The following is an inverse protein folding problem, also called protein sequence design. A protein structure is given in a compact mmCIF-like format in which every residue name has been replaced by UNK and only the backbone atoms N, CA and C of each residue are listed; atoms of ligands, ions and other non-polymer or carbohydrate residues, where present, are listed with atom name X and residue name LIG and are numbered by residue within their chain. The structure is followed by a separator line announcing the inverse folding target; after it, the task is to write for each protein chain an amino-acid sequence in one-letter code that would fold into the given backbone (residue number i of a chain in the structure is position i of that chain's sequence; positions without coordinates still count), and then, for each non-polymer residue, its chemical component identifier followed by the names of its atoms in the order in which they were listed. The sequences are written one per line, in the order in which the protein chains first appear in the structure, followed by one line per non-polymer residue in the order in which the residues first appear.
data_IF_964185758226
#
_entry.id   IF_964185758226
#
_cell.length_a   1.000
_cell.length_b   1.000
_cell.length_c   1.000
_cell.angle_alpha   90.00
_cell.angle_beta   90.00
_cell.angle_gamma   90.00
#
_symmetry.space_group_name_H-M   'P 1'
#
loop_
_entity.id
_entity.type
_entity.pdbx_description
1 polymer ?
#
# COMPACT_ATOMS: atom_id res chain seq x y z
N UNK A 1 46.29 1.87 -11.89
CA UNK A 1 45.23 1.10 -12.42
C UNK A 1 44.45 1.05 -11.36
N UNK A 2 43.16 1.02 -11.58
CA UNK A 2 42.03 1.17 -10.72
C UNK A 2 41.93 -0.02 -10.19
N UNK A 3 41.44 -0.18 -8.71
CA UNK A 3 40.83 -1.71 -8.04
C UNK A 3 40.12 -2.49 -8.75
N UNK A 4 39.87 -3.47 -8.91
CA UNK A 4 38.95 -4.28 -9.54
C UNK A 4 37.53 -4.26 -8.39
N UNK A 5 36.15 -4.34 -9.31
CA UNK A 5 35.55 -3.63 -8.57
C UNK A 5 35.04 -5.11 -7.34
N UNK A 6 35.10 -5.64 -6.37
CA UNK A 6 34.37 -6.78 -5.63
C UNK A 6 33.40 -7.19 -5.89
N UNK A 7 33.02 -7.83 -6.19
CA UNK A 7 31.82 -8.47 -6.96
C UNK A 7 31.55 -8.87 -5.09
N UNK A 8 29.65 -8.60 -5.43
CA UNK A 8 28.96 -8.81 -3.76
C UNK A 8 29.19 -10.42 -3.42
N UNK A 9 28.83 -10.64 -1.94
CA UNK A 9 29.30 -11.97 -1.65
C UNK A 9 28.15 -12.98 -2.27
N UNK A 10 26.84 -12.45 -2.55
CA UNK A 10 25.80 -13.32 -2.86
C UNK A 10 25.40 -12.72 -4.44
N UNK A 11 26.24 -12.36 -5.53
CA UNK A 11 25.54 -11.74 -6.78
C UNK A 11 25.42 -13.12 -7.87
N UNK A 12 24.35 -13.42 -8.21
CA UNK A 12 23.71 -14.18 -9.09
C UNK A 12 24.67 -14.80 -10.35
N UNK A 13 25.28 -16.00 -10.11
CA UNK A 13 26.28 -17.23 -11.28
C UNK A 13 25.88 -16.01 -13.13
N UNK A 14 26.62 -15.55 -13.55
CA UNK A 14 26.80 -15.03 -14.92
C UNK A 14 25.90 -15.93 -15.57
N UNK A 15 26.03 -17.40 -15.37
CA UNK A 15 24.95 -18.44 -16.57
C UNK A 15 23.44 -18.50 -15.76
N UNK A 16 23.35 -18.13 -14.31
CA UNK A 16 21.52 -17.98 -14.05
C UNK A 16 21.15 -16.61 -14.59
N UNK A 17 22.47 -15.10 -14.54
CA UNK A 17 21.58 -14.25 -15.07
C UNK A 17 21.36 -14.35 -16.59
N UNK A 18 21.68 -15.14 -17.40
CA UNK A 18 21.69 -15.24 -18.95
C UNK A 18 20.04 -16.34 -19.21
N UNK A 19 19.68 -16.90 -17.89
CA UNK A 19 18.88 -17.67 -18.23
C UNK A 19 17.58 -17.16 -17.89
N UNK A 20 17.89 -15.52 -16.77
CA UNK A 20 16.54 -14.87 -16.16
C UNK A 20 15.53 -14.10 -18.14
N UNK A 21 17.09 -13.80 -18.71
CA UNK A 21 16.43 -13.14 -19.70
C UNK A 21 15.61 -14.18 -21.20
N UNK A 22 16.18 -15.15 -21.55
CA UNK A 22 15.08 -16.11 -21.96
C UNK A 22 14.45 -16.84 -21.31
N UNK A 23 13.97 -16.75 -20.12
CA UNK A 23 12.82 -17.18 -19.49
C UNK A 23 11.54 -16.05 -19.50
N UNK A 24 11.80 -14.90 -19.19
CA UNK A 24 11.62 -13.67 -19.42
C UNK A 24 10.75 -13.64 -20.82
N UNK A 25 11.36 -14.25 -21.98
CA UNK A 25 10.84 -13.53 -23.19
C UNK A 25 10.20 -14.95 -23.50
N UNK A 26 10.27 -16.32 -22.51
CA UNK A 26 9.15 -16.74 -22.94
C UNK A 26 7.88 -17.29 -22.51
N UNK A 27 8.00 -16.09 -21.19
CA UNK A 27 6.45 -15.75 -20.43
C UNK A 27 6.25 -14.54 -21.12
N UNK A 28 6.68 -13.69 -21.66
CA UNK A 28 6.49 -12.38 -22.49
C UNK A 28 5.33 -13.07 -23.75
N UNK A 29 5.90 -14.05 -24.57
CA UNK A 29 5.79 -14.62 -25.71
C UNK A 29 4.25 -15.25 -25.76
N UNK A 30 4.19 -15.77 -24.45
CA UNK A 30 2.68 -17.04 -24.03
C UNK A 30 1.70 -15.85 -24.30
N UNK A 31 1.44 -14.77 -24.55
CA UNK A 31 0.24 -13.55 -24.99
C UNK A 31 0.06 -13.68 -26.04
N UNK A 32 1.65 -14.06 -27.15
CA UNK A 32 0.93 -13.54 -28.43
C UNK A 32 0.94 -15.21 -28.63
N UNK A 33 0.87 -14.91 -30.65
CA UNK A 33 0.29 -16.05 -31.57
C UNK A 33 1.17 -16.88 -31.54
N UNK A 34 2.12 -16.62 -32.06
CA UNK A 34 3.58 -17.40 -32.26
C UNK A 34 4.56 -16.46 -31.80
N UNK A 35 5.80 -17.20 -31.87
CA UNK A 35 7.20 -17.01 -31.77
C UNK A 35 7.51 -16.18 -33.53
N UNK A 36 7.14 -16.78 -34.60
CA UNK A 36 7.29 -16.41 -35.57
C UNK A 36 6.14 -15.17 -36.00
N UNK A 37 5.57 -14.51 -35.22
CA UNK A 37 5.00 -13.18 -35.19
C UNK A 37 5.75 -12.08 -34.29
N UNK A 38 5.85 -12.90 -33.14
CA UNK A 38 7.01 -11.71 -32.37
C UNK A 38 8.11 -10.97 -33.17
N UNK A 39 8.72 -12.22 -34.08
CA UNK A 39 9.65 -12.01 -34.81
C UNK A 39 9.91 -10.96 -35.95
N UNK A 40 8.49 -11.08 -36.35
CA UNK A 40 7.87 -10.63 -37.76
C UNK A 40 7.94 -9.25 -37.32
N UNK A 41 7.32 -8.74 -36.03
CA UNK A 41 7.11 -7.46 -35.70
C UNK A 41 7.43 -6.52 -34.90
N UNK A 42 8.79 -7.21 -34.71
CA UNK A 42 10.13 -7.11 -34.08
C UNK A 42 11.41 -6.78 -34.91
N UNK A 43 11.05 -6.84 -36.32
CA UNK A 43 11.77 -7.17 -37.57
C UNK A 43 13.57 -7.74 -36.97
N UNK A 44 13.65 -8.48 -36.25
CA UNK A 44 14.40 -9.67 -35.90
C UNK A 44 14.88 -10.97 -36.57
N UNK A 45 15.51 -11.35 -36.34
CA UNK A 45 15.67 -12.61 -37.67
C UNK A 45 15.43 -13.73 -36.28
N UNK A 46 14.66 -14.55 -36.63
CA UNK A 46 14.14 -15.55 -35.63
C UNK A 46 14.91 -16.62 -35.06
N UNK A 47 16.11 -16.98 -35.70
CA UNK A 47 17.20 -17.26 -35.29
C UNK A 47 18.00 -17.07 -34.01
N UNK A 48 17.69 -15.53 -34.34
CA UNK A 48 18.74 -14.40 -33.59
C UNK A 48 17.68 -14.62 -32.08
N UNK A 49 16.38 -14.41 -32.16
CA UNK A 49 15.66 -14.26 -31.47
C UNK A 49 15.58 -15.93 -30.29
N UNK A 50 15.58 -16.99 -31.39
CA UNK A 50 15.42 -18.27 -30.51
C UNK A 50 17.19 -18.40 -29.11
N UNK A 51 17.87 -17.75 -30.20
CA UNK A 51 19.23 -17.60 -29.41
C UNK A 51 19.05 -16.78 -28.27
N UNK A 52 18.15 -15.70 -28.23
CA UNK A 52 18.28 -15.01 -26.78
C UNK A 52 16.68 -15.76 -25.86
N UNK A 53 15.90 -16.52 -26.16
CA UNK A 53 14.83 -17.02 -25.29
C UNK A 53 15.75 -18.37 -25.17
N UNK A 54 16.69 -18.73 -25.71
CA UNK A 54 17.57 -20.18 -24.51
C UNK A 54 18.50 -19.70 -23.85
N UNK A 55 18.77 -18.07 -23.78
CA UNK A 55 20.01 -17.39 -22.68
C UNK A 55 21.16 -17.74 -23.53
N UNK A 56 21.40 -18.20 -25.16
CA UNK A 56 23.00 -18.35 -25.61
C UNK A 56 23.37 -16.96 -25.84
N UNK A 57 22.45 -15.87 -26.08
CA UNK A 57 22.63 -14.62 -26.65
C UNK A 57 22.31 -13.27 -25.89
N UNK A 58 22.64 -12.11 -26.09
CA UNK A 58 21.89 -10.98 -25.61
C UNK A 58 21.84 -9.92 -26.54
N UNK A 59 20.68 -9.53 -26.42
CA UNK A 59 20.22 -8.44 -27.51
C UNK A 59 21.43 -6.81 -27.42
N UNK A 60 21.21 -6.43 -28.10
CA UNK A 60 22.30 -5.19 -28.32
C UNK A 60 21.44 -3.89 -27.90
N UNK A 61 21.46 -2.82 -27.23
CA UNK A 61 20.80 -2.05 -26.82
C UNK A 61 19.65 -1.61 -27.60
N UNK A 62 20.10 -1.32 -29.06
CA UNK A 62 19.08 -0.98 -30.18
C UNK A 62 17.81 -1.88 -29.83
N UNK A 63 18.18 -3.29 -29.89
CA UNK A 63 17.36 -4.83 -30.03
C UNK A 63 16.84 -4.68 -28.78
N UNK A 64 17.53 -4.82 -27.73
CA UNK A 64 17.04 -4.39 -26.59
C UNK A 64 15.62 -3.15 -26.24
N UNK A 65 15.75 -2.03 -26.96
CA UNK A 65 15.07 -1.39 -26.66
C UNK A 65 13.85 -1.58 -27.90
N UNK A 66 13.63 -2.05 -28.90
CA UNK A 66 12.91 -2.70 -29.12
C UNK A 66 12.19 -3.15 -29.18
N UNK A 67 12.76 -4.97 -28.03
CA UNK A 67 12.25 -5.52 -27.31
C UNK A 67 11.58 -5.16 -26.60
N UNK A 68 11.55 -4.15 -25.28
CA UNK A 68 10.82 -3.89 -24.09
C UNK A 68 9.89 -2.75 -25.05
N UNK A 69 9.63 -2.26 -25.98
CA UNK A 69 8.83 -1.07 -26.59
C UNK A 69 7.63 -2.10 -26.69
N UNK A 70 8.00 -3.25 -27.45
CA UNK A 70 6.53 -4.49 -28.25
C UNK A 70 6.40 -5.32 -27.13
N UNK A 71 6.79 -5.21 -26.07
CA UNK A 71 6.42 -5.67 -24.78
C UNK A 71 5.88 -5.03 -23.78
N UNK A 72 6.27 -3.47 -24.03
CA UNK A 72 5.79 -2.81 -22.75
C UNK A 72 6.32 -3.25 -21.39
N UNK A 73 7.99 -2.92 -21.69
CA UNK A 73 8.94 -3.80 -20.16
C UNK A 73 10.14 -2.16 -20.04
N UNK A 74 10.80 -2.71 -19.42
CA UNK A 74 11.77 -1.72 -19.22
C UNK A 74 13.21 -2.88 -19.52
N UNK A 75 14.55 -2.03 -19.24
CA UNK A 75 15.59 -3.50 -19.27
C UNK A 75 15.71 -4.38 -18.30
N UNK A 76 15.15 -4.14 -17.41
CA UNK A 76 15.46 -4.73 -16.00
C UNK A 76 14.47 -6.30 -16.55
N UNK A 77 14.13 -6.23 -17.30
CA UNK A 77 14.18 -8.15 -18.08
C UNK A 77 15.24 -8.45 -18.21
N UNK A 78 16.27 -8.09 -18.27
CA UNK A 78 18.07 -8.95 -18.93
C UNK A 78 18.28 -9.56 -17.45
N UNK A 79 17.85 -9.00 -16.42
CA UNK A 79 18.45 -9.37 -15.10
C UNK A 79 17.87 -10.18 -13.90
N UNK A 80 16.36 -9.25 -14.10
CA UNK A 80 15.41 -9.49 -13.19
C UNK A 80 14.03 -10.72 -13.49
N UNK A 81 13.46 -11.21 -12.73
CA UNK A 81 12.28 -12.34 -13.32
C UNK A 81 10.97 -11.47 -13.89
N UNK A 82 10.29 -11.60 -14.79
CA UNK A 82 8.92 -11.24 -14.94
C UNK A 82 7.88 -11.13 -13.97
N UNK A 83 8.18 -12.49 -12.95
CA UNK A 83 6.75 -12.76 -12.47
C UNK A 83 6.56 -11.13 -11.75
N UNK A 84 7.16 -10.50 -11.39
CA UNK A 84 7.13 -9.36 -10.57
C UNK A 84 6.44 -8.10 -11.23
N UNK A 85 6.27 -8.16 -12.76
CA UNK A 85 5.99 -6.98 -13.43
C UNK A 85 4.89 -6.89 -13.73
N UNK A 86 3.63 -6.63 -12.25
CA UNK A 86 2.80 -6.36 -12.83
C UNK A 86 2.68 -4.70 -12.96
N UNK A 87 2.45 -4.41 -14.17
CA UNK A 87 2.10 -3.00 -14.81
C UNK A 87 2.41 -2.05 -13.55
N UNK A 88 3.94 -1.84 -13.43
CA UNK A 88 4.53 -0.91 -12.86
C UNK A 88 4.63 0.27 -13.49
N UNK A 89 3.81 0.51 -14.88
CA UNK A 89 3.67 2.03 -15.54
C UNK A 89 2.98 3.41 -14.96
N UNK A 90 2.24 2.54 -13.96
CA UNK A 90 1.53 3.93 -13.21
C UNK A 90 1.73 3.59 -11.70
N UNK A 91 3.16 4.10 -11.19
CA UNK A 91 3.13 4.33 -9.73
C UNK A 91 2.93 5.50 -9.32
N UNK A 92 1.39 5.36 -8.97
CA UNK A 92 0.78 6.88 -8.83
C UNK A 92 1.43 8.12 -8.19
N UNK A 93 1.98 7.39 -6.59
CA UNK A 93 3.21 8.80 -6.15
C UNK A 93 3.78 9.13 -6.61
N UNK A 94 4.26 8.12 -7.71
CA UNK A 94 6.27 8.56 -7.88
C UNK A 94 5.60 9.41 -9.81
N UNK A 95 4.52 9.36 -9.94
CA UNK A 95 4.60 9.88 -11.43
C UNK A 95 4.56 11.66 -11.55
N UNK A 96 5.84 11.69 -12.62
CA UNK A 96 6.09 12.62 -13.27
C UNK A 96 5.20 14.23 -12.49
N UNK A 97 3.60 14.14 -13.37
CA UNK A 97 2.83 15.20 -13.00
C UNK A 97 2.88 15.61 -10.98
N UNK A 98 2.63 14.19 -10.33
CA UNK A 98 2.43 14.69 -9.31
C UNK A 98 3.77 14.60 -7.97
N UNK A 99 4.84 13.82 -8.71
CA UNK A 99 6.01 14.20 -8.10
C UNK A 99 6.79 15.26 -7.43
N UNK A 100 6.50 16.33 -7.56
CA UNK A 100 6.70 17.59 -7.09
C UNK A 100 5.85 18.38 -6.04
N UNK A 101 4.39 18.04 -5.97
CA UNK A 101 3.65 18.25 -5.48
C UNK A 101 3.02 17.38 -3.95
N UNK A 102 3.71 16.39 -4.38
CA UNK A 102 4.01 15.16 -2.90
C UNK A 102 5.12 15.31 -2.45
N UNK A 103 5.54 16.35 -1.79
CA UNK A 103 7.14 16.43 -1.49
C UNK A 103 8.25 15.43 -0.89
N UNK A 104 9.03 14.94 -1.36
CA UNK A 104 10.04 14.32 -0.83
C UNK A 104 10.62 14.43 0.85
N UNK A 105 10.12 13.42 1.84
CA UNK A 105 10.05 13.00 3.03
C UNK A 105 11.57 14.04 3.64
N UNK A 106 12.23 14.57 3.12
CA UNK A 106 13.57 15.24 3.50
C UNK A 106 13.31 16.87 4.07
N UNK A 107 11.98 17.07 4.17
CA UNK A 107 12.18 18.95 4.42
C UNK A 107 10.93 18.69 5.30
N UNK A 108 10.12 17.45 5.65
CA UNK A 108 9.20 16.54 6.95
C UNK A 108 10.14 16.90 8.53
N UNK A 109 9.22 17.07 9.53
CA UNK A 109 9.62 17.32 10.83
C UNK A 109 9.65 15.52 11.26
N UNK A 110 10.15 14.83 11.19
CA UNK A 110 10.10 13.30 12.17
C UNK A 110 9.40 13.51 13.38
N UNK A 111 9.07 14.52 14.48
CA UNK A 111 8.42 14.62 15.37
C UNK A 111 7.08 14.83 15.39
N UNK A 112 6.42 14.96 14.44
CA UNK A 112 5.06 14.76 14.32
C UNK A 112 4.83 13.39 13.54
N UNK A 113 5.35 12.52 13.39
CA UNK A 113 4.91 11.62 12.58
C UNK A 113 4.29 10.38 13.63
N UNK A 114 3.45 9.06 12.88
CA UNK A 114 2.84 8.22 13.77
C UNK A 114 4.16 7.11 14.52
N UNK A 115 4.89 6.70 15.39
CA UNK A 115 5.47 5.71 16.40
C UNK A 115 4.95 4.42 15.44
N UNK A 116 6.34 4.04 15.13
CA UNK A 116 5.80 2.42 14.47
C UNK A 116 5.41 1.54 15.10
N UNK A 117 4.44 0.54 15.18
CA UNK A 117 3.48 -0.60 15.80
C UNK A 117 2.00 0.03 15.69
N UNK A 118 1.97 -1.17 16.57
CA UNK A 118 0.48 -1.56 17.01
C UNK A 118 -0.41 0.01 17.08
N UNK A 119 -1.33 0.03 17.02
CA UNK A 119 -2.37 1.16 17.27
C UNK A 119 -4.12 0.79 17.66
N UNK A 120 -4.35 0.93 18.93
CA UNK A 120 -6.34 1.03 18.72
C UNK A 120 -6.80 2.66 18.05
N UNK A 121 -7.81 2.08 17.20
CA UNK A 121 -8.36 3.38 16.67
C UNK A 121 -9.78 3.36 16.85
N UNK A 122 -10.50 3.89 16.68
CA UNK A 122 -12.03 4.49 17.43
C UNK A 122 -12.73 5.53 16.35
N UNK A 123 -14.00 5.43 16.13
CA UNK A 123 -14.66 6.45 15.48
C UNK A 123 -15.99 6.06 15.45
N UNK A 124 -16.59 7.04 15.22
CA UNK A 124 -18.47 7.49 15.19
C UNK A 124 -18.42 6.01 13.55
N UNK A 125 -19.43 5.19 13.36
CA UNK A 125 -20.05 4.97 12.44
C UNK A 125 -20.75 6.13 11.67
N UNK A 126 -20.00 5.79 9.99
CA UNK A 126 -20.80 6.19 8.79
C UNK A 126 -22.41 6.68 8.84
N UNK A 127 -22.99 5.19 9.28
CA UNK A 127 -24.58 5.22 9.21
C UNK A 127 -25.30 5.02 10.05
N UNK A 128 -24.51 5.40 11.76
CA UNK A 128 -25.35 4.96 12.86
C UNK A 128 -24.83 5.93 13.60
N UNK A 129 -25.72 7.19 13.93
CA UNK A 129 -24.82 7.82 15.24
C UNK A 129 -24.43 7.69 16.25
N UNK A 130 -25.27 6.91 16.77
CA UNK A 130 -25.01 6.10 18.37
C UNK A 130 -24.19 4.83 18.18
N UNK A 131 -23.59 4.38 17.20
CA UNK A 131 -23.09 3.73 17.06
C UNK A 131 -21.22 3.68 16.83
N UNK A 132 -20.23 3.43 17.47
CA UNK A 132 -18.43 3.86 16.92
C UNK A 132 -18.22 1.94 16.36
N UNK A 133 -17.09 2.24 15.85
CA UNK A 133 -16.27 1.13 15.62
C UNK A 133 -14.83 1.63 16.23
N UNK A 134 -14.55 0.46 17.01
CA UNK A 134 -13.02 0.49 17.24
C UNK A 134 -12.14 -1.28 16.73
N UNK A 135 -11.07 -0.62 16.76
CA UNK A 135 -10.50 -2.06 16.15
C UNK A 135 -8.63 -1.34 16.53
N UNK A 136 -7.96 -2.52 15.86
CA UNK A 136 -6.54 -2.95 15.39
C UNK A 136 -6.01 -2.17 13.89
N UNK A 137 -4.74 -1.54 14.49
CA UNK A 137 -4.67 -0.74 13.83
C UNK A 137 -2.74 -1.23 13.28
N UNK A 138 -1.71 -1.43 12.63
CA UNK A 138 -0.75 -1.33 12.65
C UNK A 138 0.23 -0.62 11.65
N UNK A 139 0.97 0.37 12.21
CA UNK A 139 1.79 1.45 11.25
C UNK A 139 2.97 0.88 11.34
N UNK A 140 3.72 1.05 9.64
CA UNK A 140 5.07 0.01 9.56
C UNK A 140 5.42 0.64 8.10
N UNK A 141 6.99 0.51 8.24
CA UNK A 141 8.03 1.47 7.24
C UNK A 141 8.62 0.20 5.93
N UNK A 142 8.14 0.60 4.73
CA UNK A 142 8.66 -0.37 3.52
C UNK A 142 9.56 -0.20 2.97
N UNK A 143 10.45 -0.11 2.18
CA UNK A 143 11.35 0.65 0.90
C UNK A 143 10.66 1.79 0.82
N UNK A 144 11.21 2.93 2.02
CA UNK A 144 11.00 4.65 2.30
C UNK A 144 9.83 5.18 2.51
N UNK A 145 8.64 4.24 2.65
CA UNK A 145 7.51 4.63 2.52
C UNK A 145 6.68 4.56 3.90
N UNK A 146 5.68 5.43 4.70
CA UNK A 146 5.39 4.65 5.53
C UNK A 146 4.26 4.28 5.60
N UNK A 147 3.53 3.06 6.07
CA UNK A 147 2.70 2.55 5.76
C UNK A 147 1.57 2.17 6.62
N UNK A 148 0.19 2.10 6.72
CA UNK A 148 -1.04 1.43 7.37
C UNK A 148 -1.74 -0.02 6.84
N UNK A 149 -1.96 -0.74 8.23
CA UNK A 149 -2.95 -1.86 7.94
C UNK A 149 -3.36 -1.88 8.70
N UNK A 150 -4.76 -2.32 8.49
CA UNK A 150 -5.66 -3.15 9.59
C UNK A 150 -7.04 -4.21 9.14
N UNK A 151 -7.99 -4.25 10.09
CA UNK A 151 -9.17 -4.94 10.00
C UNK A 151 -10.29 -4.41 10.28
N UNK A 152 -11.17 -4.18 9.67
CA UNK A 152 -12.61 -3.93 9.35
C UNK A 152 -13.31 -5.34 10.64
N UNK A 153 -13.87 -4.55 11.87
CA UNK A 153 -14.80 -5.17 12.23
C UNK A 153 -15.47 -6.25 12.13
N UNK A 154 -15.68 -7.43 12.19
CA UNK A 154 -16.66 -8.52 11.65
C UNK A 154 -17.86 -8.35 11.83
N UNK A 155 -18.45 -7.71 10.88
CA UNK A 155 -20.42 -8.08 11.33
C UNK A 155 -20.58 -9.60 12.23
N UNK A 156 -20.49 -9.37 13.61
CA UNK A 156 -20.56 -10.87 14.23
C UNK A 156 -22.44 -11.21 14.03
N UNK A 157 -22.98 -10.93 12.95
CA UNK A 157 -24.31 -11.00 12.12
C UNK A 157 -24.84 -10.10 10.94
N UNK A 158 -24.02 -10.61 10.42
CA UNK A 158 -23.97 -10.23 8.89
C UNK A 158 -24.62 -11.48 7.77
N UNK A 159 -25.67 -11.49 7.64
CA UNK A 159 -26.18 -12.54 7.03
C UNK A 159 -25.44 -12.71 5.17
N UNK A 160 -24.62 -11.86 4.98
CA UNK A 160 -23.62 -11.93 3.82
C UNK A 160 -22.58 -12.50 4.09
N UNK A 161 -22.54 -13.76 3.32
CA UNK A 161 -21.20 -14.77 3.50
C UNK A 161 -20.06 -14.06 2.68
N UNK A 162 -19.92 -12.86 1.94
CA UNK A 162 -19.00 -12.60 0.99
C UNK A 162 -17.71 -11.88 2.36
N UNK A 163 -18.01 -11.25 2.90
CA UNK A 163 -17.09 -10.97 3.93
C UNK A 163 -16.72 -11.48 4.99
N UNK A 164 -16.39 -12.69 4.53
CA UNK A 164 -15.41 -13.84 5.67
C UNK A 164 -14.01 -13.85 5.59
N UNK A 165 -13.18 -13.76 4.59
CA UNK A 165 -11.93 -14.34 4.17
C UNK A 165 -11.15 -12.64 4.80
N UNK A 166 -10.43 -13.45 5.96
CA UNK A 166 -9.02 -12.34 6.73
C UNK A 166 -8.90 -10.90 5.51
N UNK A 167 -8.54 -11.87 4.06
CA UNK A 167 -7.88 -10.66 3.13
C UNK A 167 -9.56 -9.56 2.77
N UNK A 168 -10.19 -10.32 2.62
CA UNK A 168 -11.65 -9.30 2.06
C UNK A 168 -12.24 -7.98 3.81
N UNK A 169 -10.89 -8.31 4.68
CA UNK A 169 -11.32 -7.25 5.74
C UNK A 169 -10.52 -6.49 5.97
N UNK A 170 -9.19 -7.01 5.48
CA UNK A 170 -8.07 -6.07 5.79
C UNK A 170 -8.13 -4.80 4.88
N UNK A 171 -7.96 -3.49 5.55
CA UNK A 171 -7.34 -2.10 4.60
C UNK A 171 -5.76 -1.94 4.71
N UNK A 172 -5.68 -1.54 3.69
CA UNK A 172 -4.07 -0.84 3.52
C UNK A 172 -4.50 0.76 3.55
N UNK A 173 -3.13 1.41 3.61
CA UNK A 173 -3.32 2.75 3.06
C UNK A 173 -1.22 3.30 3.36
N UNK A 174 -1.01 4.36 2.78
CA UNK A 174 0.27 4.84 2.77
C UNK A 174 -0.16 6.44 3.87
N UNK A 175 0.76 6.61 4.47
CA UNK A 175 1.09 7.95 5.64
C UNK A 175 1.77 9.07 4.75
N UNK A 176 1.00 10.31 4.38
CA UNK A 176 1.99 11.20 4.36
C UNK A 176 1.86 12.25 5.33
N UNK A 177 3.08 12.77 5.53
CA UNK A 177 3.11 14.03 6.42
C UNK A 177 2.58 15.10 6.00
N UNK A 178 1.52 16.08 7.22
CA UNK A 178 1.21 17.56 6.81
C UNK A 178 1.80 18.46 7.67
N UNK A 179 1.35 19.45 7.54
CA UNK A 179 2.09 20.61 8.23
C UNK A 179 2.29 20.75 10.21
N UNK A 180 1.04 19.96 10.20
CA UNK A 180 0.53 19.47 11.64
C UNK A 180 0.00 18.66 12.29
N UNK A 181 0.38 17.39 11.85
CA UNK A 181 0.07 15.89 11.98
C UNK A 181 0.16 14.81 10.76
N UNK A 182 -0.61 13.86 10.17
CA UNK A 182 -0.12 13.51 9.13
C UNK A 182 -1.94 13.01 8.22
N UNK A 183 -1.80 12.40 7.71
CA UNK A 183 -2.91 12.30 6.47
C UNK A 183 -2.68 10.78 6.14
N UNK A 184 -3.19 10.14 6.08
CA UNK A 184 -3.65 8.76 5.62
C UNK A 184 -4.64 8.29 3.93
N UNK A 185 -4.17 7.74 3.12
CA UNK A 185 -5.32 7.52 2.56
C UNK A 185 -5.39 6.24 2.48
N UNK A 186 -6.67 5.19 2.78
CA UNK A 186 -6.46 4.02 2.70
C UNK A 186 -7.90 2.91 1.99
N UNK A 187 -7.82 2.30 1.67
CA UNK A 187 -8.76 1.37 1.26
C UNK A 187 -8.82 -0.22 0.83
N UNK A 188 -9.89 -0.43 0.84
CA UNK A 188 -9.89 -2.08 1.20
C UNK A 188 -9.72 -3.32 -0.72
N UNK A 189 -9.18 -4.55 -0.42
CA UNK A 189 -9.39 -5.00 -1.94
C UNK A 189 -10.47 -4.83 -2.42
N UNK A 190 -10.23 -4.79 -4.05
CA UNK A 190 -11.08 -4.50 -4.46
C UNK A 190 -12.25 -3.43 -4.74
N UNK A 191 -11.63 -2.51 -3.53
CA UNK A 191 -13.08 -1.36 -3.55
C UNK A 191 -12.26 -0.45 -4.50
N UNK A 192 -13.71 0.55 -5.04
CA UNK A 192 -13.42 1.57 -5.96
C UNK A 192 -13.58 2.58 -4.92
N UNK A 193 -13.91 2.47 -3.66
CA UNK A 193 -13.77 3.71 -2.77
C UNK A 193 -12.45 3.71 -1.82
N UNK A 194 -11.74 4.83 -1.22
CA UNK A 194 -11.44 5.38 -0.25
C UNK A 194 -11.30 5.85 1.12
N UNK A 195 -11.00 6.08 2.00
CA UNK A 195 -11.52 6.94 3.01
C UNK A 195 -10.06 7.63 2.94
N UNK A 196 -10.08 9.02 3.44
CA UNK A 196 -9.03 9.59 3.35
C UNK A 196 -9.27 9.91 4.86
N UNK A 197 -7.67 10.21 5.92
CA UNK A 197 -7.79 10.43 7.30
C UNK A 197 -7.08 11.52 7.81
N UNK A 198 -7.17 12.53 8.66
CA UNK A 198 -5.69 13.30 9.34
C UNK A 198 -6.08 13.15 10.24
N UNK A 199 -4.71 13.08 11.21
CA UNK A 199 -4.93 12.80 12.40
C UNK A 199 -3.28 13.82 12.88
N UNK A 200 -3.91 14.55 13.98
CA UNK A 200 -2.54 15.15 14.47
C UNK A 200 -2.63 14.42 16.18
N UNK A 201 -1.58 15.16 16.84
CA UNK A 201 -1.44 15.26 18.57
C UNK A 201 -1.67 16.59 19.28
N UNK A 202 -3.33 16.95 19.70
CA UNK A 202 -4.17 17.96 19.98
C UNK A 202 -2.95 18.43 21.00
N UNK A 203 -2.28 18.36 21.47
CA UNK A 203 -1.95 18.66 23.01
C UNK A 203 -0.37 17.91 23.27
N UNK A 204 0.78 18.31 23.48
CA UNK A 204 1.67 17.65 24.26
C UNK A 204 1.52 17.17 25.75
N UNK A 205 0.16 16.84 26.28
CA UNK A 205 -0.43 16.19 27.41
C UNK A 205 -0.32 15.07 27.97
N UNK A 206 -0.63 14.34 26.66
CA UNK A 206 -0.17 12.59 26.51
C UNK A 206 0.77 12.19 25.04
N UNK A 207 1.78 11.84 24.92
CA UNK A 207 2.42 11.47 23.93
C UNK A 207 1.91 10.35 22.69
N UNK A 208 0.50 9.63 23.33
CA UNK A 208 0.51 8.49 22.86
C UNK A 208 -1.42 8.31 22.10
N UNK A 209 -1.21 9.77 21.66
CA UNK A 209 -2.98 9.37 21.38
C UNK A 209 -3.06 10.61 20.51
N UNK A 210 -3.50 10.42 19.02
CA UNK A 210 -3.64 11.32 17.83
C UNK A 210 -4.93 11.31 17.79
N UNK A 211 -5.68 12.49 17.24
CA UNK A 211 -7.52 12.64 17.07
C UNK A 211 -7.21 13.39 15.93
N UNK A 212 -7.98 13.64 14.92
CA UNK A 212 -8.49 14.47 13.75
C UNK A 212 -10.06 14.09 13.34
N UNK A 213 -10.07 13.34 12.23
CA UNK A 213 -10.96 13.20 11.51
C UNK A 213 -10.71 12.01 10.07
N UNK A 214 -12.11 11.12 9.97
CA UNK A 214 -11.63 10.16 8.48
C UNK A 214 -13.06 10.85 7.86
N UNK A 215 -12.42 10.75 6.72
CA UNK A 215 -13.56 10.52 5.22
C UNK A 215 -14.08 9.81 4.38
N UNK A 216 -15.34 8.97 3.91
CA UNK A 216 -15.25 8.08 3.26
C UNK A 216 -15.47 8.44 1.51
N UNK A 217 -15.01 8.17 0.72
CA UNK A 217 -15.48 8.35 -0.67
C UNK A 217 -16.37 8.33 -1.02
N UNK A 218 -18.11 8.89 -0.91
CA UNK A 218 -19.14 8.07 -1.40
C UNK A 218 -19.63 9.21 -1.56
N UNK A 219 -21.04 8.90 -2.31
CA UNK A 219 -22.14 10.17 -3.34
C UNK A 219 -22.70 10.75 -2.17
N UNK A 220 -22.83 11.58 -1.46
CA UNK A 220 -24.06 12.37 -0.75
C UNK A 220 -25.33 11.54 -0.65
N UNK A 221 -25.74 10.93 0.87
CA UNK A 221 -26.57 10.29 1.24
C UNK A 221 -27.47 11.11 2.42
N UNK A 222 -28.53 11.34 2.03
CA UNK A 222 -29.39 12.55 3.09
C UNK A 222 -29.39 12.04 4.72
N UNK A 223 -28.82 10.88 5.13
CA UNK A 223 -28.81 10.26 6.43
C UNK A 223 -27.43 9.34 6.77
N UNK A 224 -26.89 9.89 6.40
CA UNK A 224 -25.47 9.56 6.37
C UNK A 224 -24.37 10.46 6.58
N UNK A 225 -23.51 10.04 7.17
CA UNK A 225 -22.24 11.56 7.69
C UNK A 225 -21.35 11.17 6.54
N UNK A 226 -20.81 11.88 5.59
CA UNK A 226 -19.32 11.96 5.12
C UNK A 226 -18.21 12.28 6.49
N UNK A 227 -17.78 12.80 7.04
CA UNK A 227 -16.66 12.63 7.89
C UNK A 227 -17.02 12.40 9.19
N UNK A 228 -16.08 11.79 10.15
CA UNK A 228 -16.52 11.60 12.12
C UNK A 228 -14.94 12.27 11.98
N UNK A 229 -15.04 12.36 13.77
CA UNK A 229 -14.07 12.67 14.54
C UNK A 229 -13.48 10.48 14.80
N UNK A 230 -11.96 10.77 14.63
CA UNK A 230 -11.23 9.46 14.44
C UNK A 230 -10.25 10.13 15.02
N UNK A 231 -9.75 8.75 16.17
CA UNK A 231 -8.14 7.91 17.32
C UNK A 231 -7.74 7.55 16.82
N UNK A 232 -6.36 7.44 17.50
CA UNK A 232 -5.44 6.63 17.42
C UNK A 232 -4.95 6.80 18.61
N UNK A 233 -4.51 5.81 19.24
CA UNK A 233 -3.94 5.22 20.38
C UNK A 233 -2.86 4.10 20.42
N UNK A 234 -1.07 4.76 20.32
CA UNK A 234 -0.45 3.72 20.18
C UNK A 234 -0.40 3.37 21.56
N UNK A 235 -0.46 1.78 21.29
CA UNK A 235 -0.39 0.84 22.32
C UNK A 235 0.88 0.08 22.39
N UNK A 236 2.04 0.13 21.79
CA UNK A 236 3.68 -0.17 21.07
C UNK A 236 3.25 -1.45 20.59
N UNK A 237 4.43 -2.65 20.81
CA UNK A 237 4.73 -3.00 19.88
C UNK A 237 4.49 -5.05 19.88
N UNK A 238 3.86 -4.81 21.35
CA UNK A 238 3.42 -6.20 22.24
C UNK A 238 2.29 -6.50 21.13
N UNK A 239 2.14 -8.06 21.50
CA UNK A 239 1.09 -8.61 21.20
C UNK A 239 0.14 -8.95 22.46
N UNK A 240 0.85 -8.96 23.16
CA UNK A 240 -0.56 -9.34 23.96
C UNK A 240 -1.24 -7.75 24.56
N UNK A 241 -0.69 -6.71 24.11
CA UNK A 241 -2.20 -5.55 24.53
C UNK A 241 -2.73 -5.43 23.14
N UNK A 242 -2.05 -5.72 21.90
CA UNK A 242 -2.71 -6.40 20.62
C UNK A 242 -4.25 -7.10 21.06
N UNK A 243 -3.88 -8.26 21.71
CA UNK A 243 -5.05 -9.23 21.64
C UNK A 243 -6.18 -8.90 22.94
N UNK A 244 -5.40 -7.64 23.84
CA UNK A 244 -6.65 -7.28 24.36
C UNK A 244 -7.58 -6.46 23.66
N UNK A 245 -7.15 -5.32 22.81
CA UNK A 245 -7.81 -4.49 22.10
C UNK A 245 -8.82 -5.27 20.93
N UNK A 246 -7.81 -6.36 20.68
CA UNK A 246 -8.36 -7.36 19.77
C UNK A 246 -10.05 -7.99 20.37
N UNK A 247 -10.21 -8.43 21.42
CA UNK A 247 -11.32 -8.64 22.26
C UNK A 247 -12.18 -7.75 22.00
N UNK A 248 -12.12 -6.18 22.21
CA UNK A 248 -13.03 -5.58 21.89
C UNK A 248 -13.28 -4.71 20.63
N UNK A 249 -12.52 -5.57 19.47
CA UNK A 249 -12.75 -4.65 18.14
C UNK A 249 -13.85 -4.93 17.67
N UNK A 250 -14.84 -4.19 17.47
CA UNK A 250 -16.35 -4.18 17.03
C UNK A 250 -17.05 -2.72 16.58
N UNK A 251 -17.80 -2.90 16.30
CA UNK A 251 -19.34 -2.06 16.94
C UNK A 251 -19.67 -1.74 18.21
N UNK A 252 -19.77 -0.66 18.92
CA UNK A 252 -19.50 -0.53 20.22
C UNK A 252 -20.71 0.71 20.21
N UNK A 253 -21.03 0.73 21.87
CA UNK A 253 -21.74 2.52 21.68
C UNK A 253 -20.76 2.66 22.73
N UNK A 254 -20.86 4.28 22.91
CA UNK A 254 -19.87 5.50 23.46
C UNK A 254 -20.05 4.49 24.45
N UNK A 255 -20.32 4.06 25.65
CA UNK A 255 -20.04 3.39 26.84
C UNK A 255 -18.94 2.29 27.10
N UNK A 256 -18.92 1.70 26.00
CA UNK A 256 -18.03 0.68 25.52
C UNK A 256 -16.29 1.20 25.46
N UNK A 257 -16.60 2.47 25.03
CA UNK A 257 -15.14 2.92 24.74
C UNK A 257 -14.60 3.25 26.10
N UNK A 258 -12.89 3.43 25.52
CA UNK A 258 -11.74 4.17 26.84
C UNK A 258 -12.22 5.06 27.25
N UNK A 259 -12.48 5.81 28.60
CA UNK A 259 -13.36 7.07 29.36
C UNK A 259 -12.43 8.29 28.16
N UNK A 260 -11.30 7.74 27.66
CA UNK A 260 -10.32 8.86 26.92
C UNK A 260 -11.01 9.10 25.70
N UNK A 261 -10.89 7.50 25.19
CA UNK A 261 -11.86 8.18 23.70
C UNK A 261 -12.74 8.47 23.72
N UNK A 262 -14.09 8.31 24.33
CA UNK A 262 -15.09 8.96 24.40
C UNK A 262 -15.11 10.60 24.85
N UNK A 263 -13.95 10.96 25.32
CA UNK A 263 -13.42 12.46 25.74
C UNK A 263 -13.45 13.33 24.37
N UNK A 264 -12.68 12.58 23.71
CA UNK A 264 -12.08 13.07 22.52
C UNK A 264 -13.12 12.57 21.41
N UNK A 265 -13.49 11.39 21.26
CA UNK A 265 -14.43 11.82 20.17
C UNK A 265 -16.03 12.50 20.36
N UNK A 266 -16.58 13.13 21.03
CA UNK A 266 -17.27 13.78 21.84
C UNK A 266 -18.82 14.00 21.23
N UNK A 267 -18.75 12.58 21.70
CA UNK A 267 -20.28 11.56 21.02
C UNK A 267 -22.04 12.76 21.08
N UNK A 268 -21.61 13.26 21.82
CA UNK A 268 -22.63 14.27 21.97
C UNK A 268 -22.87 15.96 20.65
N UNK A 269 -21.65 15.98 20.64
CA UNK A 269 -21.56 16.64 19.17
C UNK A 269 -21.17 16.64 17.45
N UNK A 270 -22.13 17.48 16.73
CA UNK A 270 -21.82 16.90 15.61
C UNK A 270 -20.55 17.66 15.11
N UNK A 271 -19.78 17.00 14.20
CA UNK A 271 -18.55 16.39 13.58
C UNK A 271 -19.21 18.32 12.36
N UNK A 272 -18.68 18.82 11.90
CA UNK A 272 -18.85 20.06 10.94
C UNK A 272 -17.78 19.93 9.72
#
# INVERSE_FOLDING_TARGET
MKPPIKRRQNAPDPAQLRQIFGTNLKQLCRSKPSISAVTRDLGINRTQFNRYISGESFPRPDILHLICEYFCTDARILLEPIAGFENSDCQLLAHPEIQEFYTPAHACDQSNMLPMGLYCFARQCFTDREQYIQGLSLVYHKQGTTFMRGLRASPAKSLNSAIKTHRSREWRGFIMQQSKGISALISWPSSTSCSYMFLANPSNLRSNIWSGYCTHSNSEAKAQSRVTRLIFEFIGKNLTDALKVRRSAGCCNAEALAPQHRKLLLPQQTFY
#
